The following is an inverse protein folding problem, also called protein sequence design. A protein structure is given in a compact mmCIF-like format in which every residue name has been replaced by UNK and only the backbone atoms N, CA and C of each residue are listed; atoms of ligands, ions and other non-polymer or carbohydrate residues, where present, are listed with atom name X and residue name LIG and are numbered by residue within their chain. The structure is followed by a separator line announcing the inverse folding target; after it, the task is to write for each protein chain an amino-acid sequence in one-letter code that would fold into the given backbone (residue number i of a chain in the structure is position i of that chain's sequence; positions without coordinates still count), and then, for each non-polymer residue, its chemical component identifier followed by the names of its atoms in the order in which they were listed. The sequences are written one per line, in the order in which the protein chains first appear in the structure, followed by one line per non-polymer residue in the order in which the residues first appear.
data_IF_760412168714
#
_entry.id   IF_760412168714
#
_cell.length_a   1.000
_cell.length_b   1.000
_cell.length_c   1.000
_cell.angle_alpha   90.00
_cell.angle_beta   90.00
_cell.angle_gamma   90.00
#
_symmetry.space_group_name_H-M   'P 1'
#
loop_
_entity.id
_entity.type
_entity.pdbx_description
1 polymer ?
#
# COMPACT_ATOMS: atom_id res chain seq x y z
N UNK A 1 4.27 5.01 -3.01
CA UNK A 1 3.34 4.66 -1.81
C UNK A 1 3.31 5.73 -0.73
N UNK A 2 4.59 6.08 -0.26
CA UNK A 2 4.38 7.63 1.10
C UNK A 2 3.50 8.52 0.47
N UNK A 3 3.69 9.40 -0.76
CA UNK A 3 3.40 10.28 -1.43
C UNK A 3 1.90 9.86 -2.15
N UNK A 4 1.84 9.09 -2.16
CA UNK A 4 0.62 8.71 -2.63
C UNK A 4 -0.32 8.81 -1.46
N UNK A 5 -0.35 8.23 -0.65
CA UNK A 5 -1.37 7.76 0.78
C UNK A 5 -1.21 9.05 1.31
N UNK A 6 -0.26 10.29 1.27
CA UNK A 6 -0.74 11.83 1.58
C UNK A 6 -1.07 12.20 0.94
N UNK A 7 -1.65 12.28 -0.20
CA UNK A 7 -2.01 13.01 -1.52
C UNK A 7 -3.35 12.47 -1.22
N UNK A 8 -4.03 11.40 -1.22
CA UNK A 8 -5.05 10.35 -0.97
C UNK A 8 -5.61 11.47 0.38
N UNK A 9 -5.04 10.59 1.62
CA UNK A 9 -5.16 11.32 2.66
C UNK A 9 -5.52 13.31 2.55
N UNK A 10 -5.00 13.81 2.32
CA UNK A 10 -5.37 14.86 1.64
C UNK A 10 -6.44 15.59 0.93
N UNK A 11 -6.60 14.46 0.07
CA UNK A 11 -7.86 14.70 -0.79
C UNK A 11 -9.42 14.18 -0.46
N UNK A 12 -9.02 13.08 0.32
CA UNK A 12 -10.16 12.30 0.98
C UNK A 12 -10.94 13.62 2.57
N UNK A 13 -9.68 13.85 3.00
CA UNK A 13 -10.07 14.93 3.97
C UNK A 13 -10.53 16.16 3.76
N UNK A 14 -10.84 16.74 2.52
CA UNK A 14 -10.93 17.90 1.51
C UNK A 14 -12.13 17.70 1.70
N UNK A 15 -12.50 16.15 1.04
CA UNK A 15 -13.83 15.98 0.26
C UNK A 15 -14.84 15.92 1.62
N UNK A 16 -14.11 14.92 2.45
CA UNK A 16 -15.48 14.95 4.14
C UNK A 16 -15.43 16.00 4.33
N UNK A 17 -14.64 17.02 4.52
CA UNK A 17 -14.95 18.72 5.24
C UNK A 17 -16.09 18.98 3.96
N UNK A 18 -16.21 18.87 3.16
CA UNK A 18 -16.87 19.72 2.07
C UNK A 18 -18.00 18.89 2.24
N UNK A 19 -18.27 17.89 2.60
CA UNK A 19 -19.60 16.84 2.85
C UNK A 19 -20.22 17.30 4.04
N UNK A 20 -19.55 17.46 5.36
CA UNK A 20 -19.76 17.97 6.30
C UNK A 20 -20.13 19.45 6.28
N UNK A 21 -19.72 20.30 5.29
CA UNK A 21 -20.38 22.12 5.29
C UNK A 21 -21.52 21.45 4.26
N UNK A 22 -21.34 20.92 3.64
CA UNK A 22 -22.77 20.87 2.67
C UNK A 22 -24.09 20.07 3.16
N UNK A 23 -23.97 18.87 4.34
CA UNK A 23 -24.87 18.73 4.80
C UNK A 23 -25.01 18.64 6.20
N UNK A 24 -24.33 20.14 6.65
CA UNK A 24 -25.07 20.78 7.81
C UNK A 24 -24.75 19.59 9.37
N UNK A 25 -23.26 18.76 9.30
CA UNK A 25 -23.45 17.85 9.95
C UNK A 25 -22.02 18.19 10.77
N UNK A 26 -21.95 18.02 12.26
CA UNK A 26 -20.76 17.96 13.05
C UNK A 26 -20.51 16.80 12.80
N UNK A 27 -18.66 16.67 12.89
CA UNK A 27 -18.15 15.47 13.12
C UNK A 27 -18.48 14.74 13.88
N UNK A 28 -19.32 13.76 14.59
CA UNK A 28 -18.69 13.09 16.09
C UNK A 28 -17.73 11.97 15.99
N UNK A 29 -16.50 13.16 16.21
CA UNK A 29 -15.17 12.45 16.70
C UNK A 29 -15.21 11.30 17.90
N UNK A 30 -16.36 11.89 18.81
CA UNK A 30 -16.45 11.58 20.29
C UNK A 30 -16.28 10.05 20.96
N UNK A 31 -17.16 9.17 20.00
CA UNK A 31 -17.89 8.28 20.27
C UNK A 31 -17.37 6.73 19.09
N UNK A 32 -16.23 7.30 18.89
CA UNK A 32 -15.72 6.24 17.32
C UNK A 32 -14.60 5.42 18.63
N UNK A 33 -14.73 4.34 18.10
CA UNK A 33 -13.66 3.25 18.44
C UNK A 33 -12.69 3.17 16.96
N UNK A 34 -11.58 4.33 16.89
CA UNK A 34 -10.72 4.49 16.10
C UNK A 34 -9.43 2.77 16.22
N UNK A 35 -9.74 1.92 17.31
CA UNK A 35 -9.02 1.27 17.54
C UNK A 35 -8.79 0.39 15.92
N UNK A 36 -7.78 -0.09 15.40
CA UNK A 36 -7.52 -0.76 14.69
C UNK A 36 -6.57 -1.99 15.53
N UNK A 37 -7.28 -3.16 15.51
CA UNK A 37 -6.55 -4.14 16.52
C UNK A 37 -5.53 -4.95 15.70
N UNK A 38 -4.70 -4.86 16.80
CA UNK A 38 -2.95 -5.57 15.94
C UNK A 38 -2.33 -4.59 15.58
N UNK A 39 -2.99 -3.50 15.33
CA UNK A 39 -1.51 -2.38 14.92
C UNK A 39 -0.33 -2.18 15.37
N UNK A 40 -0.23 -2.72 16.72
CA UNK A 40 1.23 -2.35 17.18
C UNK A 40 2.37 -3.99 16.19
N UNK A 41 1.25 -4.67 15.77
CA UNK A 41 2.36 -5.72 14.96
C UNK A 41 2.69 -4.81 13.52
N UNK A 42 1.80 -4.90 13.06
CA UNK A 42 2.16 -3.54 11.74
C UNK A 42 3.67 -2.38 12.04
N UNK A 43 3.39 -1.89 13.21
CA UNK A 43 4.82 -0.85 13.50
C UNK A 43 5.62 -1.79 13.61
N UNK A 44 5.98 -2.86 14.52
CA UNK A 44 6.89 -4.12 14.82
C UNK A 44 7.83 -4.60 12.94
N UNK A 45 6.79 -4.79 12.32
CA UNK A 45 7.28 -5.48 11.14
C UNK A 45 7.79 -4.35 10.45
N UNK A 46 7.29 -3.33 10.13
CA UNK A 46 7.91 -2.44 9.33
C UNK A 46 9.12 -1.34 10.26
N UNK A 47 9.26 -1.68 11.17
CA UNK A 47 10.72 -1.62 12.59
C UNK A 47 11.03 -2.36 12.02
N UNK A 48 11.00 -3.86 11.58
CA UNK A 48 12.12 -4.99 12.03
C UNK A 48 12.42 -4.82 10.40
N UNK A 49 11.74 -4.34 9.12
CA UNK A 49 11.46 -4.53 8.04
C UNK A 49 12.81 -2.93 7.44
N UNK A 50 12.41 -2.34 7.64
CA UNK A 50 13.27 -0.89 7.46
C UNK A 50 14.42 -1.30 8.01
N UNK A 51 15.01 -1.56 9.76
CA UNK A 51 16.04 -1.82 9.96
C UNK A 51 17.13 -2.91 9.18
N UNK A 52 16.14 -3.92 9.13
CA UNK A 52 16.99 -5.47 7.77
C UNK A 52 17.32 -4.51 6.43
N UNK A 53 16.64 -3.81 6.11
CA UNK A 53 16.70 -2.99 4.83
C UNK A 53 18.44 -2.08 4.99
N UNK A 54 18.35 -1.56 5.99
CA UNK A 54 19.39 -0.29 6.76
C UNK A 54 20.59 -1.32 7.22
N UNK A 55 20.57 -2.24 7.28
CA UNK A 55 21.73 -3.90 7.60
C UNK A 55 21.98 -4.35 6.55
N UNK A 56 21.19 -4.23 5.80
CA UNK A 56 22.03 -5.22 4.36
C UNK A 56 22.40 -4.38 3.49
N UNK A 57 22.19 -2.98 3.08
CA UNK A 57 23.32 -2.22 2.47
C UNK A 57 24.25 -2.38 3.02
N UNK A 58 24.60 -2.25 4.52
CA UNK A 58 25.91 -2.59 5.12
C UNK A 58 26.77 -3.45 4.89
N UNK A 59 26.08 -4.88 5.17
CA UNK A 59 26.20 -6.25 5.19
C UNK A 59 25.58 -7.08 4.18
N UNK A 60 25.91 -6.60 2.46
CA UNK A 60 24.76 -7.46 1.72
C UNK A 60 25.42 -8.86 1.64
N UNK A 61 26.35 -9.74 2.00
CA UNK A 61 26.27 -11.37 2.10
C UNK A 61 25.82 -11.67 3.28
N UNK A 62 25.15 -11.32 4.04
CA UNK A 62 23.98 -11.56 5.20
C UNK A 62 22.95 -12.48 3.89
N UNK A 63 22.43 -13.47 4.19
CA UNK A 63 21.71 -14.31 3.55
C UNK A 63 20.34 -13.99 4.80
N UNK A 64 20.31 -13.93 5.67
CA UNK A 64 19.18 -13.41 7.13
C UNK A 64 18.84 -11.79 6.49
N UNK A 65 19.16 -10.85 6.81
CA UNK A 65 19.03 -9.90 6.01
C UNK A 65 18.36 -9.61 5.09
N UNK A 66 18.95 -10.44 4.16
CA UNK A 66 18.51 -10.63 2.81
C UNK A 66 17.05 -10.84 2.79
N UNK A 67 16.57 -11.93 3.58
CA UNK A 67 15.38 -12.57 3.88
C UNK A 67 14.43 -11.22 4.62
N UNK A 68 14.88 -10.89 5.28
CA UNK A 68 14.36 -9.62 6.38
C UNK A 68 13.77 -8.73 5.80
N UNK A 69 14.70 -8.46 4.53
CA UNK A 69 14.54 -6.96 4.05
C UNK A 69 13.62 -7.10 2.65
N UNK A 70 12.96 -8.26 2.69
CA UNK A 70 11.96 -8.97 1.38
C UNK A 70 10.93 -8.72 2.17
N UNK A 71 10.03 -7.56 1.65
CA UNK A 71 8.82 -7.00 2.44
C UNK A 71 7.55 -8.53 2.80
N UNK A 72 7.95 -9.58 2.69
CA UNK A 72 6.73 -10.48 3.29
C UNK A 72 6.59 -10.46 4.90
N UNK A 73 7.31 -10.53 5.61
CA UNK A 73 6.48 -10.18 7.17
C UNK A 73 5.92 -9.02 7.17
N UNK A 74 5.88 -7.71 6.32
CA UNK A 74 4.85 -6.73 6.28
C UNK A 74 3.28 -7.21 5.49
N UNK A 75 3.23 -7.69 4.87
CA UNK A 75 2.05 -8.52 4.26
C UNK A 75 1.80 -9.90 5.23
N UNK A 76 1.97 -10.58 5.49
CA UNK A 76 1.52 -11.31 7.08
C UNK A 76 0.86 -10.40 8.07
N UNK A 77 1.75 -9.52 8.02
CA UNK A 77 0.94 -8.73 9.47
C UNK A 77 -0.31 -7.83 8.78
N UNK A 78 -0.47 -7.57 7.80
CA UNK A 78 -1.42 -6.71 7.01
C UNK A 78 -2.87 -7.67 7.07
N UNK A 79 -2.39 -8.97 6.21
CA UNK A 79 -3.23 -9.77 6.03
C UNK A 79 -4.28 -10.04 7.79
N UNK A 80 -3.21 -10.19 8.62
CA UNK A 80 -3.75 -10.51 10.24
C UNK A 80 -4.36 -9.90 10.59
N UNK A 81 -3.90 -8.12 10.37
CA UNK A 81 -4.71 -7.22 11.13
C UNK A 81 -6.04 -6.90 10.34
N UNK A 82 -6.00 -7.07 8.70
CA UNK A 82 -6.82 -6.31 8.07
C UNK A 82 -7.61 -7.71 8.59
N UNK A 83 -7.50 -9.42 8.78
CA UNK A 83 -8.86 -10.78 9.12
C UNK A 83 -9.46 -10.15 10.31
N UNK A 84 -8.77 -9.63 11.38
CA UNK A 84 -9.16 -9.43 12.95
C UNK A 84 -10.35 -8.19 12.73
N UNK A 85 -10.20 -7.32 11.72
CA UNK A 85 -10.62 -5.69 11.98
C UNK A 85 -11.37 -5.72 10.34
N UNK A 86 -11.86 -7.06 9.90
CA UNK A 86 -12.90 -7.07 8.40
C UNK A 86 -13.85 -6.78 8.39
N UNK A 87 -14.77 -6.24 9.18
CA UNK A 87 -16.15 -5.56 9.93
C UNK A 87 -15.80 -4.12 9.52
N UNK A 88 -14.86 -3.43 9.26
CA UNK A 88 -14.72 -2.30 8.79
C UNK A 88 -14.21 -1.95 7.42
N UNK A 89 -15.16 -1.60 6.22
CA UNK A 89 -14.77 -1.78 5.28
C UNK A 89 -13.99 -1.22 4.31
N UNK A 90 -12.62 -0.02 4.44
CA UNK A 90 -11.44 0.13 4.35
C UNK A 90 -10.61 -0.78 4.71
N UNK A 91 -10.86 -2.15 5.98
CA UNK A 91 -9.74 -3.15 5.92
C UNK A 91 -9.76 -4.24 5.22
N UNK A 92 -11.18 -3.97 4.36
CA UNK A 92 -11.50 -5.15 3.58
C UNK A 92 -10.95 -5.04 1.72
N UNK A 93 -10.47 -3.45 1.64
CA UNK A 93 -9.62 -2.81 0.66
C UNK A 93 -8.30 -2.84 0.90
N UNK A 94 -8.18 -2.58 2.18
CA UNK A 94 -6.38 -3.12 2.04
C UNK A 94 -6.27 -4.43 2.27
N UNK A 95 -7.19 -5.55 2.68
CA UNK A 95 -6.68 -7.12 2.41
C UNK A 95 -6.85 -7.31 1.10
N UNK A 96 -8.06 -6.58 0.17
CA UNK A 96 -7.86 -7.45 -1.11
C UNK A 96 -6.50 -6.39 -2.22
N UNK A 97 -5.87 -5.36 -1.77
CA UNK A 97 -4.95 -4.62 -2.41
C UNK A 97 -4.19 -5.50 -2.12
N UNK A 98 -3.56 -6.11 -0.43
CA UNK A 98 -2.52 -6.63 -0.03
C UNK A 98 -2.43 -7.86 -0.75
N UNK A 99 -3.76 -8.84 -0.94
CA UNK A 99 -3.68 -10.03 -1.19
C UNK A 99 -3.42 -9.93 -2.81
N UNK A 100 -3.57 -9.10 -3.88
CA UNK A 100 -3.22 -9.20 -5.05
C UNK A 100 -1.85 -8.82 -5.04
N UNK A 101 -1.70 -7.60 -4.47
CA UNK A 101 0.16 -7.39 -4.56
C UNK A 101 0.93 -8.84 -3.79
N UNK A 102 0.80 -9.11 -2.81
CA UNK A 102 1.19 -10.76 -2.62
C UNK A 102 1.41 -11.62 -3.43
N UNK A 103 0.07 -11.64 -4.66
CA UNK A 103 0.09 -12.66 -5.46
C UNK A 103 1.72 -12.66 -6.78
N UNK A 104 1.36 -11.20 -7.13
CA UNK A 104 2.22 -10.93 -7.79
C UNK A 104 3.62 -11.61 -7.22
N UNK A 105 4.03 -10.36 -6.03
CA UNK A 105 5.40 -10.89 -5.53
C UNK A 105 6.10 -12.34 -5.59
N UNK A 106 4.94 -13.07 -4.94
CA UNK A 106 5.38 -14.49 -4.53
C UNK A 106 5.14 -15.18 -5.94
N UNK A 107 4.52 -14.89 -6.63
CA UNK A 107 5.25 -16.15 -7.85
C UNK A 107 5.78 -15.01 -8.83
N UNK A 108 6.46 -14.80 -8.51
CA UNK A 108 7.52 -13.80 -9.24
C UNK A 108 8.63 -13.49 -8.25
N UNK A 109 9.27 -14.32 -8.01
CA UNK A 109 10.25 -14.57 -7.03
C UNK A 109 11.24 -13.65 -5.73
N UNK A 110 9.74 -13.34 -5.14
CA UNK A 110 9.46 -12.18 -4.19
C UNK A 110 9.95 -10.81 -4.60
N UNK A 111 9.73 -10.22 -5.88
CA UNK A 111 10.02 -9.12 -6.61
C UNK A 111 8.63 -8.65 -6.56
N UNK A 112 8.34 -7.53 -6.62
CA UNK A 112 7.13 -6.79 -7.85
C UNK A 112 7.90 -6.45 -8.94
N UNK A 113 7.46 -7.20 -9.93
CA UNK A 113 7.70 -6.89 -11.54
C UNK A 113 6.86 -5.65 -12.14
N UNK A 114 8.01 -4.71 -12.56
CA UNK A 114 7.57 -3.15 -12.83
C UNK A 114 7.68 -3.00 -14.51
N UNK A 115 6.77 -2.62 -14.90
CA UNK A 115 6.71 -1.95 -16.30
C UNK A 115 7.47 -0.79 -16.47
N UNK A 116 8.49 -0.36 -17.12
CA UNK A 116 9.04 0.85 -17.18
C UNK A 116 8.14 1.62 -18.45
N UNK A 117 7.91 2.60 -18.23
CA UNK A 117 6.88 2.91 -19.17
C UNK A 117 7.84 4.16 -19.90
N UNK A 118 8.17 4.66 -21.39
CA UNK A 118 8.68 5.72 -21.90
C UNK A 118 8.46 7.35 -21.34
N UNK A 119 7.29 6.98 -20.68
CA UNK A 119 7.13 8.28 -20.61
C UNK A 119 7.10 9.02 -19.27
N UNK A 120 8.10 7.99 -18.27
CA UNK A 120 8.37 8.21 -16.89
C UNK A 120 10.15 8.95 -16.93
N UNK A 121 10.59 9.00 -17.76
CA UNK A 121 12.07 9.57 -17.66
C UNK A 121 12.92 8.88 -18.23
N UNK A 122 14.24 8.95 -17.66
CA UNK A 122 15.22 7.97 -17.93
C UNK A 122 14.94 6.47 -18.10
N UNK A 123 14.09 5.76 -19.38
CA UNK A 123 14.00 4.36 -19.22
C UNK A 123 15.37 3.67 -19.33
N UNK A 124 16.40 4.01 -20.18
CA UNK A 124 17.46 2.98 -19.91
C UNK A 124 18.08 2.83 -18.85
N UNK A 125 18.28 3.63 -18.39
CA UNK A 125 19.00 4.04 -16.70
C UNK A 125 18.10 2.80 -15.92
N UNK A 126 16.68 3.04 -15.69
CA UNK A 126 15.80 2.21 -14.69
C UNK A 126 15.82 0.97 -14.98
N UNK A 127 15.53 0.57 -16.59
CA UNK A 127 15.75 -0.86 -17.00
C UNK A 127 16.92 -1.50 -16.43
N UNK A 128 18.20 -1.14 -16.73
CA UNK A 128 19.52 -1.32 -16.43
C UNK A 128 19.77 -1.37 -14.74
N UNK A 129 19.03 -0.43 -14.32
CA UNK A 129 19.08 -0.46 -12.46
C UNK A 129 18.35 -2.11 -11.88
N UNK A 130 16.64 -2.15 -12.30
CA UNK A 130 15.97 -3.22 -12.41
C UNK A 130 16.54 -5.01 -12.78
N UNK A 131 17.15 -4.83 -14.07
CA UNK A 131 17.94 -6.54 -14.51
C UNK A 131 19.06 -6.34 -13.54
N UNK A 132 20.00 -5.36 -13.44
CA UNK A 132 20.98 -5.59 -12.38
C UNK A 132 20.82 -6.21 -10.89
N UNK A 133 19.16 -5.83 -10.78
CA UNK A 133 18.98 -6.45 -9.35
C UNK A 133 19.56 -5.79 -8.07
N UNK A 134 19.87 -4.66 -8.45
CA UNK A 134 20.22 -3.72 -7.25
C UNK A 134 19.12 -3.25 -6.46
N UNK A 135 17.62 -3.30 -7.19
CA UNK A 135 16.14 -2.89 -6.45
C UNK A 135 16.36 -4.33 -5.75
N UNK A 136 15.58 -4.04 -4.69
CA UNK A 136 15.57 -5.20 -3.34
C UNK A 136 13.83 -5.54 -3.70
N UNK A 137 13.40 -4.62 -3.81
CA UNK A 137 11.96 -4.70 -3.80
C UNK A 137 11.25 -5.13 -5.43
N UNK A 138 11.67 -4.17 -6.16
CA UNK A 138 11.17 -4.47 -7.51
C UNK A 138 12.11 -5.21 -8.61
N UNK A 139 11.64 -5.90 -9.54
CA UNK A 139 12.11 -6.69 -10.97
C UNK A 139 11.72 -5.77 -12.41
N UNK A 140 12.45 -6.13 -13.39
CA UNK A 140 11.94 -5.61 -14.68
C UNK A 140 10.71 -6.72 -14.82
N UNK A 141 9.42 -5.86 -15.33
CA UNK A 141 8.65 -6.66 -15.90
C UNK A 141 8.87 -7.48 -17.46
N UNK A 142 8.99 -9.02 -17.44
CA UNK A 142 9.62 -9.49 -18.82
C UNK A 142 8.18 -10.68 -19.35
N UNK A 143 8.75 -11.45 -20.00
CA UNK A 143 7.72 -12.37 -20.82
C UNK A 143 7.64 -13.42 -20.55
N UNK A 144 8.47 -13.67 -19.09
CA UNK A 144 8.39 -14.74 -18.23
C UNK A 144 7.84 -14.49 -16.71
N UNK A 145 7.03 -12.89 -16.71
CA UNK A 145 6.81 -12.94 -15.51
C UNK A 145 5.26 -13.32 -15.51
N UNK A 146 4.88 -13.69 -14.45
CA UNK A 146 3.49 -14.29 -13.99
C UNK A 146 2.11 -13.04 -13.27
N UNK A 147 0.94 -13.57 -14.02
CA UNK A 147 0.35 -12.45 -13.59
C UNK A 147 0.68 -11.26 -13.37
N UNK A 148 0.88 -10.73 -15.22
CA UNK A 148 1.46 -9.61 -15.15
C UNK A 148 0.18 -8.48 -15.01
N UNK A 149 -0.94 -8.68 -15.20
CA UNK A 149 -1.98 -7.77 -15.02
C UNK A 149 -1.98 -7.47 -13.23
N UNK A 150 -1.41 -8.27 -12.33
CA UNK A 150 -1.40 -7.58 -10.85
C UNK A 150 -0.12 -7.23 -10.55
N UNK A 151 0.63 -7.41 -11.71
CA UNK A 151 2.01 -6.01 -11.47
C UNK A 151 2.34 -4.46 -11.54
N UNK A 152 2.96 -4.11 -11.07
CA UNK A 152 3.54 -2.75 -11.57
C UNK A 152 2.70 -2.22 -12.92
N UNK A 153 1.66 -2.04 -13.39
CA UNK A 153 1.62 -1.93 -15.14
C UNK A 153 1.03 -0.41 -14.99
N UNK A 154 0.50 0.03 -14.35
CA UNK A 154 -0.68 1.77 -14.30
C UNK A 154 0.12 2.77 -14.40
N UNK A 155 0.55 3.27 -15.52
CA UNK A 155 2.05 4.30 -15.04
C UNK A 155 1.30 5.46 -14.92
N UNK A 156 1.84 6.24 -13.91
CA UNK A 156 0.94 7.96 -12.96
C UNK A 156 2.03 8.41 -14.24
N UNK A 157 2.05 9.45 -15.20
CA UNK A 157 2.40 10.16 -15.93
C UNK A 157 2.73 11.57 -15.01
N UNK A 158 3.75 12.44 -15.55
CA UNK A 158 3.90 13.79 -15.61
C UNK A 158 2.35 14.09 -16.06
N UNK A 159 1.76 15.35 -15.34
CA UNK A 159 2.57 16.34 -14.54
C UNK A 159 2.56 16.03 -12.99
N UNK A 160 2.15 14.79 -12.48
CA UNK A 160 2.32 14.36 -11.08
C UNK A 160 3.67 14.20 -10.87
N UNK A 161 4.09 14.67 -9.75
CA UNK A 161 5.43 15.11 -9.46
C UNK A 161 5.89 13.89 -8.54
N UNK A 162 4.88 12.86 -8.57
CA UNK A 162 6.09 11.44 -8.69
C UNK A 162 5.97 10.60 -9.42
N UNK A 163 5.92 10.94 -10.65
CA UNK A 163 5.65 9.91 -11.64
C UNK A 163 6.42 8.62 -11.68
N UNK A 164 5.29 7.44 -11.55
CA UNK A 164 5.69 6.41 -11.43
C UNK A 164 4.93 5.18 -12.13
N UNK A 165 5.13 4.15 -11.78
CA UNK A 165 3.86 3.02 -11.84
C UNK A 165 3.35 2.19 -10.77
N UNK A 166 2.49 1.66 -10.74
CA UNK A 166 1.78 1.25 -9.56
C UNK A 166 0.85 -0.14 -10.00
N UNK A 167 0.48 -0.98 -9.14
CA UNK A 167 -0.26 -2.26 -9.53
C UNK A 167 -1.74 -1.67 -9.50
N UNK A 168 -2.89 -2.66 -9.73
CA UNK A 168 -3.85 -2.58 -9.32
C UNK A 168 -3.98 -2.79 -7.68
N UNK A 169 -3.30 -3.57 -7.17
CA UNK A 169 -3.27 -3.76 -5.85
C UNK A 169 -2.92 -2.47 -4.88
N UNK A 170 -2.12 -1.66 -5.36
CA UNK A 170 -2.21 -0.59 -5.25
C UNK A 170 -3.22 0.60 -5.00
N UNK A 171 -4.07 0.12 -5.80
CA UNK A 171 -5.00 1.11 -5.98
C UNK A 171 -6.38 0.56 -4.84
N UNK A 172 -6.42 -0.46 -4.89
CA UNK A 172 -7.29 -1.08 -3.82
C UNK A 172 -6.55 -0.29 -2.27
N UNK A 173 -5.26 -0.27 -1.85
CA UNK A 173 -4.73 -0.18 -0.97
C UNK A 173 -4.87 1.95 -0.73
N UNK A 174 -4.84 2.23 -1.69
CA UNK A 174 -5.24 4.05 -1.89
C UNK A 174 -6.47 4.12 -1.92
N UNK A 175 -7.58 2.99 -2.12
CA UNK A 175 -9.09 3.34 -1.83
C UNK A 175 -8.89 3.02 -0.10
N UNK A 176 -8.59 2.29 -0.28
CA UNK A 176 -8.86 2.00 1.35
C UNK A 176 -8.10 2.97 2.53
N UNK A 177 -7.14 3.35 2.00
CA UNK A 177 -6.93 4.78 3.08
C UNK A 177 -8.11 6.14 2.43
N UNK A 178 -8.68 6.09 1.41
CA UNK A 178 -9.65 7.34 0.86
C UNK A 178 -11.08 6.78 1.99
N UNK A 179 -11.18 5.69 1.89
CA UNK A 179 -12.51 5.39 2.89
C UNK A 179 -12.19 5.09 4.10
N UNK A 180 -11.34 5.16 4.53
CA UNK A 180 -10.67 4.99 6.14
C UNK A 180 -10.62 6.51 6.42
N UNK A 181 -10.80 7.74 5.88
CA UNK A 181 -10.61 8.87 5.85
C UNK A 181 -12.43 9.80 6.26
N UNK A 182 -12.35 8.62 4.67
CA UNK A 182 -14.10 9.52 4.96
C UNK A 182 -15.01 8.42 6.20
N UNK A 183 -14.72 7.01 6.92
CA UNK A 183 -15.10 6.58 7.86
C UNK A 183 -14.79 7.25 8.80
N UNK A 184 -14.20 8.17 9.02
CA UNK A 184 -12.90 8.82 10.48
C UNK A 184 -14.03 9.82 10.48
N UNK A 185 -14.37 10.60 9.48
CA UNK A 185 -14.82 12.37 9.44
C UNK A 185 -16.16 12.34 9.64
N UNK A 186 -16.95 11.48 8.80
CA UNK A 186 -18.47 11.37 8.11
C UNK A 186 -18.87 10.56 9.11
N UNK A 187 -18.84 9.90 9.92
CA UNK A 187 -19.34 8.83 10.88
C UNK A 187 -20.66 7.81 10.14
N UNK A 188 -20.66 6.77 9.70
CA UNK A 188 -21.94 5.75 10.24
C UNK A 188 -22.87 5.94 11.43
N UNK A 189 -23.77 6.53 10.92
CA UNK A 189 -24.74 6.49 12.55
C UNK A 189 -24.52 4.74 12.42
N UNK A 190 -24.26 4.67 13.99
CA UNK A 190 -24.68 3.05 14.86
C UNK A 190 -26.24 2.66 14.29
N UNK A 191 -26.62 2.28 13.27
CA UNK A 191 -28.03 2.07 13.30
C UNK A 191 -28.07 1.18 14.96
N UNK A 192 -28.84 1.40 15.55
CA UNK A 192 -29.51 1.24 16.77
C UNK A 192 -30.64 0.34 16.63
N UNK A 193 -30.12 -1.26 17.04
CA UNK A 193 -31.29 -2.19 16.66
C UNK A 193 -31.99 -2.05 17.52
N UNK A 194 -32.73 -0.89 17.23
CA UNK A 194 -34.24 -1.09 18.28
C UNK A 194 -34.28 -2.38 18.79
N UNK A 195 -34.10 -3.31 19.78
CA UNK A 195 -34.78 -4.66 20.51
C UNK A 195 -36.48 -4.45 20.48
#
# INVERSE_FOLDING_TARGET
MISEIILISILSILIAILILITTKKSPDITNRNFEIKGYKLLILTAVIEITAQFLFRRFPSSSLLRYLSLSWLIYFAIFYVAAINIKKSYMMLFFIGTLLNFIAIASNGFKMPVFVSDVLGDVEAKRLYLQTGQDLIHSLLTDKTKFKFLCDIITIPSPYPFSKTISIGDVFLLAGVFAYWQDLLEGKKSRKIVK
#
